data_IF_427473258079
#
_entry.id   IF_427473258079
#
_cell.length_a   1.000
_cell.length_b   1.000
_cell.length_c   1.000
_cell.angle_alpha   90.00
_cell.angle_beta   90.00
_cell.angle_gamma   90.00
#
_symmetry.space_group_name_H-M   'P 1'
#
loop_
_entity.id
_entity.type
_entity.pdbx_description
1 polymer ?
#
# COMPACT_ATOMS: atom_id res chain seq x y z
N UNK A 1 -17.75 5.04 2.17
CA UNK A 1 -16.37 4.19 1.54
C UNK A 1 -14.98 4.90 1.08
N UNK A 2 -14.25 4.30 1.73
CA UNK A 2 -13.07 5.08 1.25
C UNK A 2 -11.91 3.97 0.73
N UNK A 3 -11.39 4.08 -0.45
CA UNK A 3 -9.87 2.86 -0.91
C UNK A 3 -8.73 3.72 -0.08
N UNK A 4 -8.19 3.15 0.73
CA UNK A 4 -6.67 3.54 1.05
C UNK A 4 -5.89 2.99 0.09
N UNK A 5 -5.08 3.84 -0.43
CA UNK A 5 -3.78 3.41 -1.12
C UNK A 5 -2.09 3.89 -0.34
N UNK A 6 -0.97 2.28 -0.08
CA UNK A 6 -0.14 2.65 0.40
C UNK A 6 0.87 2.52 -0.47
N UNK A 7 1.68 3.20 -0.64
CA UNK A 7 3.03 2.78 -1.67
C UNK A 7 3.97 2.60 -0.76
N UNK A 8 4.58 1.19 -0.08
CA UNK A 8 5.46 0.71 1.09
C UNK A 8 6.97 -0.11 0.26
N UNK A 9 7.72 -0.02 1.30
CA UNK A 9 9.05 -0.82 1.15
C UNK A 9 8.49 -2.60 1.36
N UNK A 10 8.92 -3.11 0.34
CA UNK A 10 8.52 -4.63 0.32
C UNK A 10 8.46 -5.41 1.58
N UNK A 11 9.99 -5.06 2.06
CA UNK A 11 9.86 -5.95 3.24
C UNK A 11 9.17 -5.42 4.43
N UNK A 12 8.30 -4.71 3.83
CA UNK A 12 7.42 -4.36 5.23
C UNK A 12 6.02 -5.11 5.51
N UNK A 13 5.74 -5.60 4.05
CA UNK A 13 4.04 -6.47 3.66
C UNK A 13 3.77 -6.89 4.99
N UNK A 14 4.35 -7.91 4.93
CA UNK A 14 4.20 -8.83 5.75
C UNK A 14 4.13 -8.23 7.04
N UNK A 15 4.35 -7.25 7.83
CA UNK A 15 4.33 -6.78 8.98
C UNK A 15 3.04 -5.82 8.64
N UNK A 16 2.41 -5.74 7.50
CA UNK A 16 1.68 -4.35 7.32
C UNK A 16 0.16 -5.02 7.21
N UNK A 17 0.05 -6.31 6.84
CA UNK A 17 -0.85 -7.72 6.18
C UNK A 17 -1.01 -8.30 7.65
N UNK A 18 -0.25 -8.61 8.53
CA UNK A 18 -0.52 -8.65 10.43
C UNK A 18 -1.49 -7.58 10.79
N UNK A 19 -0.99 -6.74 10.79
CA UNK A 19 -1.49 -5.52 11.67
C UNK A 19 -2.70 -5.61 10.83
N UNK A 20 -2.95 -4.92 9.94
CA UNK A 20 -4.59 -4.84 9.30
C UNK A 20 -5.15 -5.90 9.69
N UNK A 21 -5.01 -7.52 9.41
CA UNK A 21 -5.42 -8.17 9.87
C UNK A 21 -6.19 -8.99 11.27
N UNK A 22 -5.01 -8.01 12.49
CA UNK A 22 -5.28 -7.86 13.60
C UNK A 22 -6.23 -6.46 13.70
N UNK A 23 -5.99 -5.55 13.15
CA UNK A 23 -7.46 -4.59 13.09
C UNK A 23 -8.17 -5.00 12.70
N UNK A 24 -9.14 -5.93 12.06
CA UNK A 24 -10.13 -6.57 11.21
C UNK A 24 -9.83 -6.02 10.27
N UNK A 25 -9.60 -5.99 9.28
CA UNK A 25 -9.22 -5.93 8.48
C UNK A 25 -9.49 -7.20 7.41
N UNK A 26 -10.36 -7.09 6.87
CA UNK A 26 -10.68 -9.08 6.12
C UNK A 26 -9.91 -9.27 4.82
N UNK A 27 -9.73 -8.11 4.09
CA UNK A 27 -9.32 -8.12 2.83
C UNK A 27 -7.83 -7.05 2.56
N UNK A 28 -7.20 -7.22 1.17
CA UNK A 28 -6.33 -6.18 0.80
C UNK A 28 -5.61 -6.80 -0.13
N UNK A 29 -5.43 -5.89 -1.19
CA UNK A 29 -4.41 -6.03 -2.44
C UNK A 29 -3.40 -5.32 -2.55
N UNK A 30 -2.19 -6.74 -3.65
CA UNK A 30 -0.76 -6.32 -2.88
C UNK A 30 -0.48 -6.28 -5.07
N UNK A 31 0.15 -5.02 -5.47
CA UNK A 31 0.81 -5.18 -6.27
C UNK A 31 2.30 -4.42 -6.70
N UNK A 32 3.22 -5.04 -7.20
CA UNK A 32 4.42 -5.00 -7.00
C UNK A 32 4.49 -3.50 -8.02
N UNK A 33 4.87 -2.65 -7.69
CA UNK A 33 5.19 -1.23 -8.60
C UNK A 33 6.64 -1.00 -8.54
N UNK A 34 7.10 -0.12 -9.05
CA UNK A 34 8.46 0.36 -9.07
C UNK A 34 8.35 2.52 -9.29
N UNK A 35 9.24 2.72 -8.54
CA UNK A 35 9.12 4.53 -8.29
C UNK A 35 10.48 5.32 -8.15
N UNK A 36 10.46 6.71 -8.21
CA UNK A 36 11.62 7.20 -7.60
C UNK A 36 10.93 8.25 -6.74
N UNK A 37 11.68 8.51 -5.66
CA UNK A 37 11.29 9.53 -5.22
C UNK A 37 12.91 10.31 -4.15
N UNK A 38 12.80 10.48 -3.02
CA UNK A 38 14.08 10.79 -2.22
C UNK A 38 14.85 9.59 -2.05
N UNK A 39 14.56 8.31 -1.76
CA UNK A 39 15.07 7.14 -1.88
C UNK A 39 15.82 7.43 -3.26
N UNK A 40 17.27 6.94 -3.42
CA UNK A 40 17.83 6.93 -4.56
C UNK A 40 18.07 5.61 -4.88
N UNK A 41 17.87 5.36 -6.20
CA UNK A 41 18.22 3.89 -6.84
C UNK A 41 19.68 3.75 -6.66
N UNK A 42 20.45 2.52 -7.48
CA UNK A 42 21.40 2.22 -7.04
C UNK A 42 22.47 2.17 -8.59
N UNK A 43 23.51 2.57 -8.64
CA UNK A 43 24.39 1.91 -9.82
C UNK A 43 24.69 0.67 -10.32
N UNK A 44 24.31 0.68 -12.01
CA UNK A 44 24.63 -0.98 -12.41
C UNK A 44 25.63 -0.33 -13.70
N UNK A 45 26.64 -1.21 -13.51
CA UNK A 45 27.76 -1.79 -14.97
C UNK A 45 26.94 -2.40 -16.00
N UNK A 46 26.86 -2.44 -17.32
CA UNK A 46 26.31 -2.95 -18.32
C UNK A 46 27.82 -2.82 -19.30
N UNK A 47 28.07 -3.65 -20.06
CA UNK A 47 29.18 -3.75 -21.31
C UNK A 47 30.37 -2.20 -21.14
N UNK A 48 30.72 -2.11 -19.68
CA UNK A 48 31.65 -1.33 -19.62
C UNK A 48 30.70 0.40 -19.35
N UNK A 49 29.75 0.42 -19.78
CA UNK A 49 29.08 1.75 -19.34
C UNK A 49 28.35 1.33 -17.58
N UNK A 50 28.41 2.73 -17.07
CA UNK A 50 27.53 2.60 -15.82
C UNK A 50 25.77 3.30 -16.21
N UNK A 51 24.98 2.51 -15.52
CA UNK A 51 23.88 3.11 -15.92
C UNK A 51 23.37 3.26 -13.81
N UNK A 52 22.56 4.60 -14.18
CA UNK A 52 21.87 5.04 -12.73
C UNK A 52 20.32 4.39 -12.89
N UNK A 53 20.19 3.30 -11.66
CA UNK A 53 19.12 2.75 -11.78
C UNK A 53 18.32 3.47 -10.84
N UNK A 54 17.22 4.60 -11.23
CA UNK A 54 16.10 5.70 -11.01
C UNK A 54 15.12 5.11 -10.79
N UNK A 55 14.42 3.99 -10.71
CA UNK A 55 13.72 3.40 -9.92
C UNK A 55 13.53 2.36 -9.30
N UNK A 56 13.01 2.40 -8.11
CA UNK A 56 13.39 1.29 -6.94
C UNK A 56 11.91 0.34 -6.42
N UNK A 57 12.17 -0.87 -6.29
CA UNK A 57 10.83 -1.64 -6.51
C UNK A 57 9.94 -1.07 -4.47
N UNK A 58 8.73 -1.27 -5.27
CA UNK A 58 8.06 -0.87 -4.22
C UNK A 58 6.68 -1.34 -4.17
N UNK A 59 5.68 -1.80 -3.06
CA UNK A 59 4.52 -2.04 -3.51
C UNK A 59 3.73 -1.23 -3.04
N UNK A 60 2.48 -1.70 -3.77
CA UNK A 60 1.15 -1.42 -3.39
C UNK A 60 0.19 -1.71 -2.90
N UNK A 61 -0.49 -1.09 -1.36
CA UNK A 61 -1.26 -2.12 -0.79
C UNK A 61 -2.87 -1.17 -1.24
N UNK A 62 -3.57 -2.05 -1.49
CA UNK A 62 -4.72 -0.88 -1.29
C UNK A 62 -6.20 -1.95 -0.49
N UNK A 63 -6.66 -0.88 0.52
CA UNK A 63 -8.01 -1.60 1.34
C UNK A 63 -9.13 -0.29 0.93
N UNK A 64 -10.09 -1.32 0.93
CA UNK A 64 -11.51 -0.89 1.13
C UNK A 64 -11.80 -1.27 2.56
N UNK A 65 -12.38 0.42 2.93
CA UNK A 65 -13.27 0.49 4.76
C UNK A 65 -14.19 0.94 4.57
N UNK A 66 -14.59 1.15 5.40
CA UNK A 66 -16.22 2.24 5.90
C UNK A 66 -15.19 3.54 6.31
N UNK A 67 -16.43 4.61 5.83
CA UNK A 67 -15.89 5.80 6.78
C UNK A 67 -15.34 5.99 7.66
N UNK A 68 -15.87 5.40 8.92
CA UNK A 68 -15.53 5.28 10.16
C UNK A 68 -14.27 4.64 10.71
N UNK A 69 -14.39 4.15 9.91
CA UNK A 69 -12.77 3.21 9.88
C UNK A 69 -11.45 3.70 9.24
N UNK A 70 -11.77 4.27 8.59
CA UNK A 70 -10.85 5.17 7.34
C UNK A 70 -9.22 5.60 8.36
N UNK A 71 -9.46 6.63 9.43
CA UNK A 71 -8.62 7.23 10.05
C UNK A 71 -7.58 5.80 11.23
N UNK A 72 -8.63 5.01 11.61
CA UNK A 72 -7.85 4.15 12.40
C UNK A 72 -6.72 2.70 11.49
N UNK A 73 -7.70 3.05 10.72
CA UNK A 73 -6.88 1.70 9.13
C UNK A 73 -5.74 2.97 9.00
N UNK A 74 -5.92 3.82 8.48
CA UNK A 74 -5.00 4.90 7.75
C UNK A 74 -3.39 4.76 8.90
N UNK A 75 -3.48 4.96 9.95
CA UNK A 75 -2.78 4.69 11.47
C UNK A 75 -2.41 3.47 12.05
N UNK A 76 -2.96 2.18 11.58
CA UNK A 76 -2.62 1.06 11.58
C UNK A 76 -1.18 0.92 10.59
N UNK A 77 -1.43 0.94 9.26
CA UNK A 77 -0.77 1.40 7.83
C UNK A 77 0.74 1.94 8.36
N UNK A 78 0.76 3.27 8.35
CA UNK A 78 1.61 4.33 9.21
C UNK A 78 2.65 3.82 9.73
N UNK A 79 2.34 3.34 11.34
CA UNK A 79 2.72 2.34 11.92
C UNK A 79 3.80 1.12 11.75
N UNK A 80 2.56 0.22 10.72
CA UNK A 80 3.13 -1.29 10.58
C UNK A 80 4.42 -0.87 9.31
N UNK A 81 4.12 0.26 8.51
CA UNK A 81 5.08 0.21 7.42
C UNK A 81 6.38 1.24 7.49
N UNK A 82 6.48 1.84 8.42
CA UNK A 82 7.38 3.20 8.97
C UNK A 82 8.22 2.24 9.28
N UNK A 83 9.77 2.47 9.03
CA UNK A 83 10.95 2.67 9.38
C UNK A 83 11.62 3.80 10.12
N UNK A 84 11.03 5.20 9.74
CA UNK A 84 11.98 6.09 10.20
C UNK A 84 12.91 6.21 9.04
N UNK A 85 13.28 5.72 8.07
CA UNK A 85 13.69 5.93 6.71
C UNK A 85 13.15 6.97 5.80
N UNK A 86 14.06 7.11 4.57
CA UNK A 86 13.73 7.82 3.75
C UNK A 86 13.27 6.47 2.31
N UNK A 87 12.11 6.42 2.04
CA UNK A 87 11.72 6.02 1.55
C UNK A 87 10.49 4.81 2.07
N UNK A 88 9.90 5.19 3.50
CA UNK A 88 8.91 4.36 3.82
C UNK A 88 7.46 4.91 2.85
N UNK A 89 8.13 5.44 2.36
CA UNK A 89 6.38 5.54 0.94
C UNK A 89 5.89 7.02 2.01
N UNK A 90 4.22 6.39 1.13
CA UNK A 90 3.01 7.43 1.70
C UNK A 90 1.99 6.46 1.32
N UNK A 91 0.79 7.20 2.13
CA UNK A 91 -0.78 6.52 2.14
C UNK A 91 -1.22 7.50 2.25
N UNK A 92 -2.35 7.13 1.20
CA UNK A 92 -3.42 8.42 0.47
C UNK A 92 -4.60 7.89 0.55
N UNK A 93 -6.40 8.42 0.57
CA UNK A 93 -7.21 8.05 0.96
C UNK A 93 -8.23 8.40 -0.47
N UNK A 94 -8.64 7.87 -1.14
CA UNK A 94 -9.82 8.01 -2.44
C UNK A 94 -11.39 7.64 -1.73
N UNK A 95 -12.29 8.25 -2.07
CA UNK A 95 -13.52 8.47 -1.92
C UNK A 95 -14.07 7.44 -2.86
N UNK A 96 -14.69 6.25 -2.46
CA UNK A 96 -15.20 4.94 -3.64
C UNK A 96 -17.02 5.52 -3.42
N UNK A 97 -17.50 5.30 -4.52
CA UNK A 97 -18.79 5.73 -4.70
C UNK A 97 -19.69 4.41 -4.45
N UNK A 98 -19.02 3.22 -5.32
CA UNK A 98 -20.06 1.79 -5.05
C UNK A 98 -18.64 1.04 -5.61
N UNK A 99 -19.38 -0.24 -4.27
CA UNK A 99 -18.35 -1.47 -3.82
C UNK A 99 -19.64 -2.82 -4.25
N UNK A 100 -18.90 -3.65 -4.94
CA UNK A 100 -19.92 -4.86 -5.66
C UNK A 100 -19.09 -5.68 -5.43
N UNK A 101 -19.29 -6.87 -4.36
CA UNK A 101 -18.54 -8.23 -3.95
C UNK A 101 -19.54 -8.83 -4.96
N UNK A 102 -18.32 -9.50 -6.01
CA UNK A 102 -18.61 -10.43 -7.31
C UNK A 102 -19.12 -11.79 -6.94
N UNK A 103 -18.69 -12.43 -6.02
CA UNK A 103 -19.32 -13.76 -5.58
C UNK A 103 -21.40 -13.41 -5.37
N UNK A 104 -21.51 -12.80 -4.32
CA UNK A 104 -22.35 -12.44 -3.70
C UNK A 104 -23.32 -11.16 -4.34
N UNK A 105 -22.65 -10.50 -4.79
CA UNK A 105 -23.98 -9.21 -5.32
C UNK A 105 -24.17 -8.26 -4.65
N UNK A 106 -23.76 -8.38 -2.94
CA UNK A 106 -23.64 -7.62 -2.21
C UNK A 106 -23.09 -6.06 -2.20
N UNK A 107 -23.38 -5.15 -1.75
CA UNK A 107 -23.60 -3.43 -1.96
C UNK A 107 -22.50 -2.82 -0.76
N UNK A 108 -22.14 -2.28 -1.09
CA UNK A 108 -21.39 -0.88 -0.29
C UNK A 108 -20.84 -1.19 0.82
N UNK A 109 -21.27 -1.25 1.54
CA UNK A 109 -20.81 -1.56 3.54
C UNK A 109 -20.82 -3.25 3.26
N UNK A 110 -22.07 -3.50 2.86
CA UNK A 110 -22.00 -5.46 2.91
C UNK A 110 -21.63 -5.97 2.06
N UNK A 111 -20.26 -5.20 1.01
CA UNK A 111 -19.51 -5.85 0.13
C UNK A 111 -18.17 -5.53 0.53
N UNK A 112 -17.54 -4.72 1.92
CA UNK A 112 -16.62 -4.73 2.46
C UNK A 112 -16.09 -6.01 3.49
#
# INVERSE_FOLDING_TARGET
MKLITAIVKPHRVADIKDALQTAGVRGMTVSEVSGFGRQKGHTEVYRGAEYTVDLVPKVRIEVLVEDGDMDAIVDVIVKSAGTGAIGDGKVWVTTVDTVVRVRTNERDNDAL
#
